data_IF_466192129370
#
_entry.id   IF_466192129370
#
_cell.length_a   1.000
_cell.length_b   1.000
_cell.length_c   1.000
_cell.angle_alpha   90.00
_cell.angle_beta   90.00
_cell.angle_gamma   90.00
#
_symmetry.space_group_name_H-M   'P 1'
#
loop_
_entity.id
_entity.type
_entity.pdbx_description
1 polymer ?
#
# COMPACT_ATOMS: atom_id res chain seq x y z
N UNK A 1 -25.89 -54.81 2.55
CA UNK A 1 -25.61 -54.62 1.28
C UNK A 1 -23.89 -54.00 1.07
N UNK A 2 -23.10 -55.17 0.65
CA UNK A 2 -21.87 -54.79 0.64
C UNK A 2 -20.64 -54.46 1.44
N UNK A 3 -20.06 -55.55 2.11
CA UNK A 3 -18.81 -55.68 2.47
C UNK A 3 -17.84 -56.01 1.71
N UNK A 4 -16.47 -55.79 1.54
CA UNK A 4 -14.95 -56.45 0.78
C UNK A 4 -14.53 -56.23 -0.76
N UNK A 5 -14.26 -55.16 -0.60
CA UNK A 5 -13.34 -55.76 -1.55
C UNK A 5 -11.81 -55.51 -1.48
N UNK A 6 -11.26 -56.48 -0.47
CA UNK A 6 -10.12 -56.48 -0.82
C UNK A 6 -9.53 -56.90 -1.86
N UNK A 7 -8.18 -55.49 -2.11
CA UNK A 7 -6.96 -56.40 -3.03
C UNK A 7 -5.83 -55.39 -2.01
N UNK A 8 -4.78 -56.40 -1.77
CA UNK A 8 -3.07 -55.53 -1.54
C UNK A 8 -2.21 -55.87 -3.02
N UNK A 9 -1.37 -54.33 -2.93
CA UNK A 9 -0.51 -54.19 -3.88
C UNK A 9 0.41 -52.92 -3.27
N UNK A 10 1.02 -52.94 -2.10
CA UNK A 10 2.30 -52.28 -2.09
C UNK A 10 3.19 -52.15 -3.17
N UNK A 11 3.69 -51.44 -3.79
CA UNK A 11 5.12 -50.94 -4.27
C UNK A 11 5.77 -49.80 -3.90
N UNK A 12 6.74 -49.89 -3.61
CA UNK A 12 7.63 -48.72 -3.17
C UNK A 12 8.13 -47.96 -4.30
N UNK A 13 8.65 -46.75 -3.85
CA UNK A 13 9.89 -45.55 -4.46
C UNK A 13 10.34 -45.84 -5.64
N UNK A 14 9.90 -44.35 -5.99
CA UNK A 14 11.42 -43.56 -6.81
C UNK A 14 10.71 -41.95 -6.78
N UNK A 15 11.95 -41.39 -6.18
CA UNK A 15 12.08 -40.16 -5.75
C UNK A 15 12.71 -39.63 -7.29
N UNK A 16 11.70 -38.44 -7.58
CA UNK A 16 11.63 -37.56 -9.25
C UNK A 16 11.53 -36.13 -8.19
N UNK A 17 12.16 -36.00 -7.22
CA UNK A 17 12.07 -34.55 -7.26
C UNK A 17 11.90 -33.61 -8.43
N UNK A 18 11.18 -32.83 -9.44
CA UNK A 18 11.54 -32.30 -10.38
C UNK A 18 10.87 -31.11 -9.28
N UNK A 19 12.09 -30.47 -8.86
CA UNK A 19 11.95 -28.98 -8.69
C UNK A 19 11.70 -28.13 -10.09
N UNK A 20 10.24 -28.02 -9.93
CA UNK A 20 9.70 -27.12 -10.78
C UNK A 20 10.03 -25.94 -9.54
N UNK A 21 11.13 -25.50 -10.32
CA UNK A 21 11.64 -24.22 -9.87
C UNK A 21 10.78 -22.87 -10.38
N UNK A 22 9.99 -22.94 -9.45
CA UNK A 22 9.31 -21.15 -9.98
C UNK A 22 10.18 -20.14 -9.61
N UNK A 23 10.92 -20.16 -11.09
CA UNK A 23 11.30 -18.99 -11.81
C UNK A 23 10.12 -18.24 -11.76
N UNK A 24 9.47 -17.59 -11.35
CA UNK A 24 8.26 -16.51 -10.83
C UNK A 24 9.83 -15.32 -11.29
N UNK A 25 10.33 -14.89 -12.38
CA UNK A 25 10.75 -13.96 -12.65
C UNK A 25 9.49 -13.03 -13.09
N UNK A 26 8.87 -12.64 -11.57
CA UNK A 26 7.85 -11.68 -12.17
C UNK A 26 8.46 -9.99 -11.79
N UNK A 27 8.32 -9.35 -13.53
CA UNK A 27 8.84 -7.99 -12.46
C UNK A 27 8.20 -7.68 -11.81
N UNK A 28 8.55 -7.67 -10.57
CA UNK A 28 7.22 -7.02 -9.36
C UNK A 28 7.98 -5.54 -8.89
N UNK A 29 6.91 -4.62 -9.92
CA UNK A 29 7.00 -3.19 -9.44
C UNK A 29 7.19 -3.27 -7.71
N UNK A 30 7.93 -3.30 -7.33
CA UNK A 30 8.20 -2.81 -5.84
C UNK A 30 8.49 -1.53 -5.24
N UNK A 31 7.53 -1.52 -4.13
CA UNK A 31 7.94 -0.16 -3.09
C UNK A 31 8.56 -0.35 -1.93
N UNK A 32 10.11 -0.96 -2.47
CA UNK A 32 10.89 -0.95 -1.45
C UNK A 32 11.09 -0.02 -0.33
N UNK A 33 10.42 0.11 1.00
CA UNK A 33 10.52 1.07 1.56
C UNK A 33 9.38 1.74 1.92
N UNK A 34 8.20 0.92 2.38
CA UNK A 34 6.82 0.60 3.00
C UNK A 34 6.44 2.00 3.45
N UNK A 35 5.79 3.02 3.60
CA UNK A 35 4.97 4.46 4.28
C UNK A 35 4.93 3.87 5.48
N UNK A 36 6.01 4.90 6.48
CA UNK A 36 5.82 4.47 7.54
C UNK A 36 4.47 5.42 8.64
N UNK A 37 3.89 5.61 9.55
CA UNK A 37 3.40 6.46 10.50
C UNK A 37 4.16 7.92 10.42
N UNK A 38 5.00 8.18 10.41
CA UNK A 38 6.01 9.59 10.05
C UNK A 38 6.09 9.96 8.83
N UNK A 39 5.73 9.40 7.45
CA UNK A 39 5.66 10.38 7.09
C UNK A 39 4.28 10.87 6.67
N UNK A 40 3.13 10.27 7.51
CA UNK A 40 2.12 10.97 7.43
C UNK A 40 2.00 12.60 7.90
N UNK A 41 2.72 13.89 8.04
CA UNK A 41 2.54 14.56 8.83
C UNK A 41 1.28 15.51 8.79
N UNK A 42 -0.09 14.99 9.51
CA UNK A 42 -1.07 15.86 9.22
C UNK A 42 -1.12 17.45 9.86
N UNK A 43 -1.28 18.34 9.14
CA UNK A 43 -2.08 19.84 9.45
C UNK A 43 -3.28 19.93 9.67
N UNK A 44 -3.66 20.44 10.77
CA UNK A 44 -5.22 21.45 10.77
C UNK A 44 -5.38 21.86 9.59
N UNK A 45 -6.38 21.75 8.75
CA UNK A 45 -7.01 22.61 7.87
C UNK A 45 -7.94 23.66 8.07
N UNK A 46 -8.79 22.11 8.94
CA UNK A 46 -10.37 22.84 9.57
C UNK A 46 -10.38 22.80 10.73
N UNK A 47 -10.51 23.63 11.54
CA UNK A 47 -9.86 23.18 13.37
C UNK A 47 -11.26 22.63 13.57
N UNK A 48 -10.94 21.83 14.94
CA UNK A 48 -12.00 20.90 15.60
C UNK A 48 -12.19 21.60 16.27
N UNK A 49 -13.62 21.95 17.31
CA UNK A 49 -13.82 22.96 18.61
C UNK A 49 -13.74 21.79 19.67
N UNK A 50 -13.34 21.12 19.92
CA UNK A 50 -12.77 19.82 21.17
C UNK A 50 -14.31 18.85 21.46
N UNK A 51 -15.01 19.00 20.61
CA UNK A 51 -16.56 18.65 20.72
C UNK A 51 -17.41 18.03 19.43
N UNK A 52 -18.29 17.10 19.24
CA UNK A 52 -18.45 16.32 18.40
C UNK A 52 -17.87 16.09 16.71
N UNK A 53 -18.36 15.69 15.85
CA UNK A 53 -18.27 15.34 14.52
C UNK A 53 -17.36 17.04 13.79
N UNK A 54 -16.26 16.92 13.62
CA UNK A 54 -15.67 17.66 12.71
C UNK A 54 -14.05 18.14 12.60
N UNK A 55 -13.75 19.33 12.05
CA UNK A 55 -12.71 19.38 11.73
C UNK A 55 -11.94 18.54 10.57
N UNK A 56 -10.93 19.07 10.52
CA UNK A 56 -10.10 18.00 8.73
C UNK A 56 -8.80 19.11 9.05
N UNK A 57 -8.01 17.45 8.54
CA UNK A 57 -6.05 17.33 9.37
C UNK A 57 -6.39 17.01 7.45
N UNK A 58 -4.97 17.32 6.98
CA UNK A 58 -4.52 16.90 5.54
C UNK A 58 -2.79 16.29 5.59
N UNK A 59 -2.44 15.69 4.81
CA UNK A 59 -1.06 15.54 4.66
C UNK A 59 -1.01 15.78 3.34
N UNK A 60 0.73 15.46 2.39
CA UNK A 60 1.30 16.04 1.53
C UNK A 60 1.90 14.90 1.07
N UNK A 61 1.67 13.31 0.05
CA UNK A 61 2.89 12.89 -0.29
C UNK A 61 3.64 13.00 -1.64
N UNK A 62 4.68 12.68 -1.93
CA UNK A 62 5.21 12.40 -2.89
C UNK A 62 5.83 10.84 -2.62
N UNK A 63 5.04 10.13 -3.62
CA UNK A 63 5.90 8.52 -3.63
C UNK A 63 6.53 8.08 -4.69
N UNK A 64 7.74 8.11 -4.18
CA UNK A 64 8.69 7.22 -5.47
C UNK A 64 8.56 5.81 -5.89
N UNK A 65 8.24 5.53 -6.89
CA UNK A 65 7.72 4.16 -7.46
C UNK A 65 8.73 3.66 -8.72
N UNK A 66 9.29 2.61 -8.24
CA UNK A 66 10.61 2.33 -8.61
C UNK A 66 10.66 1.43 -9.77
N UNK A 67 10.61 1.15 -11.14
CA UNK A 67 10.89 -0.22 -11.91
C UNK A 67 12.36 -0.86 -11.63
N UNK A 68 12.41 -2.09 -11.53
CA UNK A 68 13.19 -2.99 -12.28
C UNK A 68 14.30 -2.31 -13.38
N UNK A 69 13.52 -1.58 -14.41
CA UNK A 69 14.23 -0.90 -15.49
C UNK A 69 15.40 0.11 -14.50
N UNK A 70 15.33 0.02 -13.60
CA UNK A 70 15.61 2.01 -13.05
C UNK A 70 15.25 3.23 -13.11
N UNK A 71 13.76 2.94 -13.95
CA UNK A 71 12.97 4.23 -13.92
C UNK A 71 12.22 4.56 -13.00
N UNK A 72 12.33 5.57 -12.32
CA UNK A 72 11.31 6.16 -11.28
C UNK A 72 10.53 7.45 -11.59
N UNK A 73 9.20 7.30 -10.56
CA UNK A 73 8.14 7.96 -10.74
C UNK A 73 7.76 8.86 -9.59
N UNK A 74 7.13 9.89 -9.60
CA UNK A 74 6.76 10.30 -8.36
C UNK A 74 5.21 10.10 -8.52
N UNK A 75 5.08 9.46 -7.65
CA UNK A 75 3.46 9.51 -7.37
C UNK A 75 2.92 10.73 -6.22
N UNK A 76 1.66 11.75 -6.87
CA UNK A 76 2.01 12.93 -5.90
C UNK A 76 0.34 13.00 -5.69
N UNK A 77 0.19 13.08 -4.38
CA UNK A 77 -1.49 13.17 -3.77
C UNK A 77 -1.30 13.97 -2.32
N UNK A 78 -2.43 14.52 -2.29
CA UNK A 78 -3.33 14.84 -0.75
C UNK A 78 -3.60 13.16 -0.14
N UNK A 79 -3.69 13.74 1.48
CA UNK A 79 -4.63 12.73 2.48
C UNK A 79 -5.21 13.39 2.29
N UNK A 80 -6.39 13.51 3.13
CA UNK A 80 -7.33 14.40 3.91
C UNK A 80 -8.61 13.75 4.64
N UNK A 81 -8.84 13.77 6.01
CA UNK A 81 -9.41 12.90 6.24
C UNK A 81 -10.18 13.97 7.74
N UNK A 82 -11.38 13.66 8.59
CA UNK A 82 -11.86 14.19 9.55
C UNK A 82 -11.09 14.39 11.15
N UNK A 83 -11.25 14.69 11.51
CA UNK A 83 -10.76 15.13 13.00
C UNK A 83 -11.52 14.05 13.93
N UNK A 84 -12.62 14.58 13.91
CA UNK A 84 -13.66 13.51 14.67
C UNK A 84 -14.98 13.56 13.31
N UNK A 85 -15.61 11.69 13.38
CA UNK A 85 -16.39 11.55 12.83
C UNK A 85 -17.64 11.05 13.84
N UNK A 86 -18.57 10.79 13.15
CA UNK A 86 -19.77 10.26 14.22
C UNK A 86 -19.78 8.29 14.44
N UNK A 87 -18.57 7.84 12.89
CA UNK A 87 -18.59 6.13 13.31
C UNK A 87 -17.28 6.01 14.03
N UNK A 88 -16.28 6.75 14.46
CA UNK A 88 -15.23 6.67 14.91
C UNK A 88 -14.82 7.96 16.40
N UNK A 89 -15.38 9.17 16.23
CA UNK A 89 -15.18 9.95 17.65
C UNK A 89 -14.00 10.46 16.61
N UNK A 90 -13.26 10.85 18.18
CA UNK A 90 -12.03 11.94 17.73
C UNK A 90 -11.38 10.50 17.26
N UNK A 91 -10.38 11.23 16.51
CA UNK A 91 -9.15 9.97 15.08
C UNK A 91 -8.00 10.63 15.96
N UNK A 92 -7.23 10.32 16.83
CA UNK A 92 -5.99 10.79 17.27
C UNK A 92 -5.08 10.67 16.09
N UNK A 93 -3.91 11.42 15.91
CA UNK A 93 -2.77 11.93 15.08
C UNK A 93 -1.95 10.26 15.10
N UNK A 94 -1.91 9.64 16.13
CA UNK A 94 -1.38 8.57 15.91
C UNK A 94 -1.97 7.12 15.03
N UNK A 95 -3.36 7.34 15.30
CA UNK A 95 -4.15 6.11 14.54
C UNK A 95 -4.68 6.60 13.03
N UNK A 96 -4.52 8.18 13.22
CA UNK A 96 -4.37 8.87 11.49
C UNK A 96 -3.19 8.59 10.16
N UNK A 97 -1.88 8.44 11.45
CA UNK A 97 -0.61 7.87 10.74
C UNK A 97 -0.42 6.56 10.47
N UNK A 98 -0.72 5.78 11.29
CA UNK A 98 -1.00 4.13 11.32
C UNK A 98 -1.84 3.89 10.20
N UNK A 99 -3.10 4.04 10.28
CA UNK A 99 -4.71 3.99 9.49
C UNK A 99 -3.51 4.07 8.02
N UNK A 100 -3.42 5.09 8.00
CA UNK A 100 -3.19 6.07 6.25
C UNK A 100 -2.01 5.07 5.61
N UNK A 101 -0.63 4.71 6.80
CA UNK A 101 0.53 4.03 6.60
C UNK A 101 0.00 2.47 6.41
N UNK A 102 -0.36 1.71 6.92
CA UNK A 102 -1.03 0.90 6.74
C UNK A 102 -2.34 -0.11 5.34
N UNK A 103 -3.40 1.31 4.84
CA UNK A 103 -4.03 1.28 4.43
C UNK A 103 -2.88 1.95 2.47
N UNK A 104 -2.33 2.26 2.60
CA UNK A 104 -1.63 2.81 1.74
C UNK A 104 -0.30 1.74 1.81
N UNK A 105 0.10 1.09 2.60
CA UNK A 105 1.25 -0.12 1.98
C UNK A 105 0.06 -1.15 1.16
N UNK A 106 -0.93 -1.46 2.06
CA UNK A 106 -1.88 -2.48 1.50
C UNK A 106 -2.42 -2.22 0.13
N UNK A 107 -2.48 -1.09 -0.18
CA UNK A 107 -2.94 -0.26 -1.33
C UNK A 107 -1.18 -0.96 -2.67
N UNK A 108 -0.11 -0.29 -1.77
CA UNK A 108 0.40 -0.22 -3.35
C UNK A 108 1.45 -1.37 -3.23
N UNK A 109 0.73 -2.57 -2.49
CA UNK A 109 1.02 -3.95 -2.61
C UNK A 109 -0.02 -4.61 -3.41
N UNK A 110 -0.96 -4.02 -3.55
CA UNK A 110 -2.18 -4.32 -4.53
C UNK A 110 -2.12 -4.45 -5.92
N UNK A 111 -1.65 -3.04 -5.61
CA UNK A 111 -1.60 -2.25 -7.15
C UNK A 111 -0.33 -3.39 -8.02
N UNK A 112 0.63 -2.72 -7.24
CA UNK A 112 2.50 -2.80 -7.92
C UNK A 112 2.87 -3.98 -7.88
N UNK A 113 2.14 -4.80 -7.18
CA UNK A 113 2.91 -6.48 -7.52
C UNK A 113 2.27 -7.10 -8.89
N UNK A 114 0.99 -6.20 -9.07
CA UNK A 114 0.48 -6.78 -10.05
C UNK A 114 0.83 -5.88 -11.63
N UNK A 115 1.79 -5.15 -11.24
CA UNK A 115 1.88 -3.76 -12.31
C UNK A 115 2.89 -4.66 -13.00
N UNK A 116 3.22 -4.53 -14.36
CA UNK A 116 3.84 -5.36 -15.48
C UNK A 116 4.56 -4.36 -16.10
N UNK A 117 5.98 -4.90 -16.60
CA UNK A 117 6.81 -3.59 -17.33
C UNK A 117 6.01 -2.82 -18.36
N UNK A 118 4.94 -3.40 -19.02
CA UNK A 118 3.64 -2.56 -20.16
C UNK A 118 3.25 -1.96 -19.79
N UNK A 119 2.67 -2.18 -18.27
CA UNK A 119 1.73 -1.11 -17.60
C UNK A 119 2.24 0.57 -17.78
N UNK A 120 1.64 1.20 -17.51
CA UNK A 120 2.43 3.06 -17.84
C UNK A 120 2.44 3.24 -16.64
N UNK A 121 3.44 3.63 -15.87
CA UNK A 121 3.60 3.66 -15.21
C UNK A 121 2.74 4.96 -13.95
N UNK A 122 2.06 5.89 -14.95
CA UNK A 122 1.31 6.60 -15.04
C UNK A 122 -0.26 6.24 -14.06
N UNK A 123 -0.74 5.08 -14.93
CA UNK A 123 -1.98 4.29 -14.68
C UNK A 123 -1.24 3.69 -13.76
N UNK A 124 -0.20 3.11 -13.19
CA UNK A 124 0.06 2.41 -11.51
C UNK A 124 -0.35 3.57 -10.93
N UNK A 125 0.24 5.08 -11.09
CA UNK A 125 0.15 5.75 -9.81
C UNK A 125 -1.34 6.19 -9.53
N UNK A 126 -2.06 6.13 -10.70
CA UNK A 126 -4.07 6.33 -10.53
C UNK A 126 -4.55 5.18 -9.61
N UNK A 127 -4.29 4.25 -9.93
CA UNK A 127 -4.26 2.63 -9.51
C UNK A 127 -4.12 3.18 -8.14
N UNK A 128 -2.76 3.05 -7.52
CA UNK A 128 -2.72 2.82 -6.64
C UNK A 128 -3.16 3.97 -5.55
N UNK A 129 -3.40 5.09 -6.18
CA UNK A 129 -4.14 6.30 -5.64
C UNK A 129 -5.74 6.14 -4.95
N UNK A 130 -6.48 5.29 -6.43
CA UNK A 130 -8.06 5.24 -6.01
C UNK A 130 -8.03 3.90 -5.09
N UNK A 131 -7.46 2.90 -4.93
CA UNK A 131 -7.40 2.21 -3.77
C UNK A 131 -6.62 2.10 -2.80
N UNK A 132 -5.81 3.36 -2.58
CA UNK A 132 -5.56 3.92 -1.47
C UNK A 132 -6.46 4.40 -1.11
N UNK A 133 -7.56 5.38 -1.66
CA UNK A 133 -8.94 6.05 -1.50
C UNK A 133 -10.01 4.76 -0.95
N UNK A 134 -10.24 4.13 -1.58
CA UNK A 134 -10.96 2.95 -1.02
C UNK A 134 -10.91 2.68 0.52
N UNK A 135 -9.37 1.79 0.61
CA UNK A 135 -9.44 1.73 1.53
C UNK A 135 -8.66 2.34 3.05
N UNK A 136 -8.74 3.54 2.77
CA UNK A 136 -8.47 4.33 3.71
C UNK A 136 -9.87 5.43 3.93
N UNK A 137 -11.03 5.65 3.23
CA UNK A 137 -12.26 5.50 3.72
C UNK A 137 -12.74 4.99 4.24
N UNK A 138 -12.67 3.36 3.84
CA UNK A 138 -13.29 2.18 4.94
C UNK A 138 -12.65 2.18 6.08
N UNK A 139 -11.40 2.68 6.49
CA UNK A 139 -10.80 2.72 7.82
C UNK A 139 -10.89 3.79 8.53
N UNK A 140 -11.26 5.08 7.50
CA UNK A 140 -11.84 6.14 8.36
C UNK A 140 -12.81 6.88 7.46
N UNK A 141 -14.03 6.97 7.69
CA UNK A 141 -15.00 7.36 7.70
C UNK A 141 -14.84 8.70 7.11
N UNK A 142 -15.24 9.22 5.35
CA UNK A 142 -15.04 10.50 5.25
C UNK A 142 -13.23 10.69 4.95
N UNK A 143 -12.31 10.22 5.08
CA UNK A 143 -11.26 10.06 4.74
C UNK A 143 -11.40 10.28 2.35
N UNK A 144 -10.06 11.05 1.95
CA UNK A 144 -10.10 11.02 0.90
C UNK A 144 -8.87 11.05 0.21
N UNK A 145 -8.22 10.82 -0.51
CA UNK A 145 -6.88 10.69 -1.15
C UNK A 145 -6.26 11.83 -2.40
N UNK A 146 -6.99 12.96 -2.51
CA UNK A 146 -6.85 13.93 -3.54
C UNK A 146 -6.01 13.92 -4.83
N UNK A 147 -5.45 13.80 -5.65
CA UNK A 147 -5.08 13.81 -6.80
C UNK A 147 -4.05 15.45 -6.62
N UNK A 148 -4.49 16.26 -5.88
CA UNK A 148 -3.57 17.71 -5.91
C UNK A 148 -3.70 17.72 -3.67
N UNK A 149 -2.41 18.12 -3.62
CA UNK A 149 -2.14 18.24 -2.05
C UNK A 149 -2.97 19.87 -1.86
N UNK A 150 -3.19 19.94 -0.58
CA UNK A 150 -4.04 21.04 -0.05
C UNK A 150 -3.43 22.15 0.24
N UNK A 151 -3.54 23.31 -0.40
CA UNK A 151 -2.49 24.27 -0.33
C UNK A 151 -1.98 24.99 1.01
N UNK A 152 -0.80 24.99 1.22
CA UNK A 152 0.16 25.64 2.27
C UNK A 152 0.58 24.53 2.83
N UNK A 153 0.30 23.26 2.60
CA UNK A 153 1.00 22.02 3.27
C UNK A 153 2.21 21.17 2.59
N UNK A 154 3.48 21.44 2.70
CA UNK A 154 4.27 21.01 2.68
C UNK A 154 4.63 19.25 1.99
N UNK A 155 5.06 19.46 1.04
CA UNK A 155 5.12 17.42 0.49
C UNK A 155 5.94 16.78 1.54
N UNK A 156 5.88 15.68 1.89
CA UNK A 156 6.90 14.53 2.61
C UNK A 156 7.21 13.65 1.28
N UNK A 157 8.11 13.58 1.08
CA UNK A 157 9.21 13.06 -0.84
C UNK A 157 9.49 11.68 0.44
N UNK A 158 8.80 10.68 -0.09
CA UNK A 158 9.00 9.24 -0.04
C UNK A 158 10.20 8.38 -1.12
N UNK A 159 11.18 8.63 -1.11
CA UNK A 159 11.42 7.52 -2.56
C UNK A 159 12.24 5.95 -1.56
N UNK A 160 11.96 4.80 -2.58
CA UNK A 160 12.84 3.96 -2.51
C UNK A 160 14.09 3.72 -2.47
N UNK A 161 14.21 3.27 -1.22
CA UNK A 161 16.02 2.99 -1.53
C UNK A 161 15.86 2.03 -2.25
N UNK A 162 16.93 2.03 -3.34
CA UNK A 162 17.27 1.18 -4.49
C UNK A 162 17.83 -0.41 -3.47
N UNK A 163 17.54 -1.67 -4.36
CA UNK A 163 18.57 -2.98 -3.50
C UNK A 163 19.52 -2.43 -3.52
N UNK A 164 19.87 -3.11 -2.10
CA UNK A 164 21.28 -2.58 -1.15
C UNK A 164 22.11 -3.76 -1.79
N UNK A 165 22.70 -3.14 -2.79
CA UNK A 165 24.43 -3.95 -3.48
C UNK A 165 25.31 -3.83 -2.31
N UNK A 166 24.79 -4.72 -1.45
CA UNK A 166 25.99 -4.85 -1.08
C UNK A 166 25.74 -6.56 0.15
N UNK A 167 25.78 -7.46 -1.50
CA UNK A 167 26.48 -8.80 -1.37
C UNK A 167 27.74 -8.88 -2.15
N UNK A 168 28.52 -8.42 -1.33
CA UNK A 168 30.23 -8.22 -1.27
C UNK A 168 30.62 -9.59 -1.09
N UNK A 169 31.09 -10.51 -1.67
CA UNK A 169 31.41 -11.72 -1.12
C UNK A 169 32.02 -12.27 -2.63
#
# INVERSE_FOLDING_TARGET
MGASAFWKAAVALCGVALLSGCATGGSATYVEGALRPRHFVFHEVVKWEGSGSGGWRAACLHVGIARDSGEMFLCRFGVEMPIANDAQGFISTEQAQSLSASCANQAARATLSAATPATPISMACEEFRSFYELTLNAAIKGARVPKACTRGIKPVVVTPTGPSINGGM
#
